data_IF_378119845655
#
_entry.id   IF_378119845655
#
_cell.length_a   1.000
_cell.length_b   1.000
_cell.length_c   1.000
_cell.angle_alpha   90.00
_cell.angle_beta   90.00
_cell.angle_gamma   90.00
#
_symmetry.space_group_name_H-M   'P 1'
#
loop_
_entity.id
_entity.type
_entity.pdbx_description
1 polymer ?
#
# COMPACT_ATOMS: atom_id res chain seq x y z
N UNK A 1 22.45 9.51 -4.56
CA UNK A 1 22.74 8.98 -2.77
C UNK A 1 22.51 10.14 -2.24
N UNK A 2 22.03 10.73 -0.91
CA UNK A 2 22.66 11.76 -0.19
C UNK A 2 22.65 10.63 1.35
N UNK A 3 23.74 11.05 1.47
CA UNK A 3 24.21 10.56 2.44
C UNK A 3 24.56 11.38 3.86
N UNK A 4 23.85 10.80 4.85
CA UNK A 4 24.34 11.81 6.19
C UNK A 4 25.39 11.05 6.89
N UNK A 5 26.42 11.71 7.29
CA UNK A 5 27.23 11.34 8.77
C UNK A 5 27.57 12.11 9.68
N UNK A 6 26.89 11.57 10.91
CA UNK A 6 26.85 12.09 12.11
C UNK A 6 28.07 11.39 12.75
N UNK A 7 28.27 12.54 14.21
CA UNK A 7 29.03 11.79 15.07
C UNK A 7 28.27 12.00 16.73
N UNK A 8 28.29 10.95 17.66
CA UNK A 8 27.62 10.98 19.02
C UNK A 8 28.58 11.78 19.78
N UNK A 9 27.58 12.21 20.75
CA UNK A 9 28.54 13.17 21.61
C UNK A 9 29.05 12.20 22.75
N UNK A 10 28.95 10.73 22.89
CA UNK A 10 29.36 10.08 23.51
C UNK A 10 29.41 8.31 22.53
N UNK A 11 30.47 7.39 23.20
CA UNK A 11 30.49 6.44 23.13
C UNK A 11 29.24 5.48 23.36
N UNK A 12 28.76 6.09 24.74
CA UNK A 12 27.70 5.12 25.34
C UNK A 12 26.48 5.03 24.36
N UNK A 13 25.80 3.40 24.23
CA UNK A 13 24.79 3.42 23.59
C UNK A 13 23.65 4.34 23.33
N UNK A 14 23.42 4.56 24.95
CA UNK A 14 21.80 5.39 24.79
C UNK A 14 22.37 6.75 24.78
N UNK A 15 23.10 7.56 24.23
CA UNK A 15 23.88 8.72 23.84
C UNK A 15 23.74 8.85 22.73
N UNK A 16 24.55 7.67 21.75
CA UNK A 16 24.54 7.49 20.20
C UNK A 16 22.87 7.25 19.98
N UNK A 17 22.00 6.67 20.61
CA UNK A 17 20.66 6.60 19.83
C UNK A 17 19.89 7.84 20.01
N UNK A 18 19.89 8.67 20.98
CA UNK A 18 19.33 9.72 21.62
C UNK A 18 19.81 10.09 20.55
N UNK A 19 21.30 10.69 20.02
CA UNK A 19 21.60 11.82 19.20
C UNK A 19 21.54 11.43 17.67
N UNK A 20 21.16 10.11 17.58
CA UNK A 20 20.06 9.77 16.27
C UNK A 20 18.85 9.82 16.51
N UNK A 21 18.05 10.15 16.96
CA UNK A 21 16.72 10.43 17.03
C UNK A 21 16.48 12.01 16.97
N UNK A 22 17.51 12.55 17.50
CA UNK A 22 17.77 14.02 17.39
C UNK A 22 17.43 14.36 16.13
N UNK A 23 18.77 13.90 15.24
CA UNK A 23 18.67 14.14 13.67
C UNK A 23 17.36 13.72 13.14
N UNK A 24 16.36 12.40 13.30
CA UNK A 24 15.52 11.88 12.77
C UNK A 24 14.18 13.37 13.09
N UNK A 25 14.21 13.70 14.50
CA UNK A 25 13.36 14.60 14.32
C UNK A 25 13.36 16.01 13.36
N UNK A 26 14.83 16.32 13.04
CA UNK A 26 14.91 17.32 12.00
C UNK A 26 14.60 17.38 11.01
N UNK A 27 14.65 16.23 10.35
CA UNK A 27 13.79 15.50 8.93
C UNK A 27 12.62 14.70 8.97
N UNK A 28 11.57 14.28 10.22
CA UNK A 28 10.53 13.96 10.65
C UNK A 28 9.18 15.21 9.95
N UNK A 29 7.93 14.52 9.28
CA UNK A 29 7.05 15.17 8.82
C UNK A 29 6.44 15.07 10.18
N UNK A 30 5.57 16.01 11.24
CA UNK A 30 4.43 15.79 11.69
C UNK A 30 3.04 15.09 11.47
N UNK A 31 2.98 13.97 11.87
CA UNK A 31 2.20 12.97 11.80
C UNK A 31 0.97 13.64 12.72
N UNK A 32 -0.57 13.31 11.98
CA UNK A 32 -1.66 13.59 12.43
C UNK A 32 -2.35 12.38 12.89
N UNK A 33 -3.20 12.53 13.83
CA UNK A 33 -4.23 11.27 14.16
C UNK A 33 -5.29 11.38 13.21
N UNK A 34 -5.53 9.89 12.57
CA UNK A 34 -6.21 9.88 11.35
C UNK A 34 -7.24 8.59 12.06
N UNK A 35 -8.71 9.01 11.66
CA UNK A 35 -9.82 7.52 11.48
C UNK A 35 -10.23 7.45 11.05
N UNK A 36 -10.24 5.68 10.72
CA UNK A 36 -10.46 5.76 9.30
C UNK A 36 -11.21 3.92 9.75
N UNK A 37 -12.17 4.19 9.09
CA UNK A 37 -13.59 2.49 8.27
C UNK A 37 -12.24 1.63 7.37
N UNK A 38 -12.25 0.10 8.18
CA UNK A 38 -11.98 -0.57 6.99
C UNK A 38 -12.64 -2.08 6.91
N UNK A 39 -13.13 -2.01 5.83
CA UNK A 39 -14.28 -3.39 5.41
C UNK A 39 -13.56 -4.73 5.98
N UNK A 40 -12.52 -4.85 6.35
CA UNK A 40 -11.85 -6.47 6.64
C UNK A 40 -12.04 -6.86 8.01
N UNK A 41 -12.58 -5.46 8.71
CA UNK A 41 -13.18 -5.64 10.15
C UNK A 41 -14.46 -6.17 10.40
N UNK A 42 -15.29 -5.91 9.24
CA UNK A 42 -16.76 -6.55 9.47
C UNK A 42 -17.32 -7.47 8.58
N UNK A 43 -16.55 -7.60 7.07
CA UNK A 43 -16.51 -8.57 6.35
C UNK A 43 -15.68 -9.18 5.69
N UNK A 44 -14.74 -9.23 5.96
CA UNK A 44 -13.09 -9.66 5.67
C UNK A 44 -13.56 -10.01 3.93
N UNK A 45 -13.58 -11.00 2.93
CA UNK A 45 -13.70 -11.19 1.72
C UNK A 45 -14.83 -11.29 1.37
N UNK A 46 -16.11 -10.86 2.05
CA UNK A 46 -17.50 -11.22 1.61
C UNK A 46 -17.51 -9.59 1.30
N UNK A 47 -17.20 -9.32 0.72
CA UNK A 47 -17.59 -7.20 0.19
C UNK A 47 -18.18 -7.40 -0.89
N UNK A 48 -19.33 -6.93 -1.53
CA UNK A 48 -19.73 -6.40 -2.72
C UNK A 48 -19.84 -4.79 -2.54
N UNK A 49 -20.15 -4.56 -3.71
CA UNK A 49 -20.05 -3.28 -3.54
C UNK A 49 -21.44 -2.53 -3.46
N UNK A 50 -22.53 -3.19 -3.28
CA UNK A 50 -23.86 -2.87 -2.38
C UNK A 50 -23.59 -2.86 -1.00
N UNK A 51 -23.03 -4.07 -0.35
CA UNK A 51 -22.16 -3.91 1.33
C UNK A 51 -21.31 -2.57 1.58
N UNK A 52 -20.44 -3.02 0.56
CA UNK A 52 -19.44 -1.03 1.02
C UNK A 52 -20.27 0.34 0.91
N UNK A 53 -21.05 0.23 0.02
CA UNK A 53 -22.06 1.21 0.07
C UNK A 53 -22.87 1.19 1.30
N UNK A 54 -23.22 0.21 1.69
CA UNK A 54 -24.52 0.24 2.85
C UNK A 54 -23.50 0.44 4.06
N UNK A 55 -22.32 -0.02 4.38
CA UNK A 55 -21.51 -0.02 5.39
C UNK A 55 -21.26 1.30 5.33
N UNK A 56 -20.61 1.97 4.30
CA UNK A 56 -20.02 3.50 4.71
C UNK A 56 -21.45 4.25 5.02
N UNK A 57 -22.62 4.07 4.12
CA UNK A 57 -24.21 4.76 4.99
C UNK A 57 -24.41 5.06 6.21
N UNK A 58 -24.59 3.43 6.71
CA UNK A 58 -24.79 3.20 8.35
C UNK A 58 -23.54 3.70 9.38
N UNK A 59 -22.39 3.35 8.75
CA UNK A 59 -21.57 4.51 9.87
C UNK A 59 -21.29 6.21 9.60
N UNK A 60 -21.51 7.06 8.64
CA UNK A 60 -22.13 8.10 8.32
C UNK A 60 -22.86 8.67 8.90
N UNK A 61 -24.30 8.04 8.61
CA UNK A 61 -25.63 7.49 9.60
C UNK A 61 -25.36 8.15 11.28
N UNK A 62 -24.22 6.59 11.52
CA UNK A 62 -24.25 6.68 12.91
C UNK A 62 -23.77 8.08 13.65
N UNK A 63 -22.84 8.84 12.90
CA UNK A 63 -21.61 9.90 13.21
C UNK A 63 -22.77 10.84 13.40
N UNK A 64 -23.11 11.06 12.52
CA UNK A 64 -24.55 12.32 11.63
C UNK A 64 -24.93 12.65 13.04
N UNK A 65 -25.52 11.86 13.47
CA UNK A 65 -26.94 11.42 14.09
C UNK A 65 -26.27 11.84 15.99
N UNK A 66 -25.40 11.53 15.87
CA UNK A 66 -24.57 12.24 17.65
C UNK A 66 -24.07 13.51 16.78
N UNK A 67 -23.96 14.31 15.83
CA UNK A 67 -22.99 15.38 15.49
C UNK A 67 -21.75 15.35 15.13
N UNK A 68 -21.39 14.42 15.39
CA UNK A 68 -19.70 13.62 15.12
C UNK A 68 -19.45 13.63 13.41
N UNK A 69 -18.59 13.81 13.15
CA UNK A 69 -18.00 14.51 11.68
C UNK A 69 -17.20 13.21 11.13
N UNK A 70 -17.70 12.75 10.16
CA UNK A 70 -17.03 11.53 9.33
C UNK A 70 -15.61 11.09 9.84
N UNK A 71 -15.37 9.99 9.55
CA UNK A 71 -14.02 9.76 9.20
C UNK A 71 -13.39 10.34 8.53
N UNK A 72 -11.76 10.05 8.88
CA UNK A 72 -10.89 10.89 7.88
C UNK A 72 -11.00 10.05 6.38
N UNK A 73 -11.29 8.89 6.43
CA UNK A 73 -11.15 7.83 5.52
C UNK A 73 -11.73 6.65 5.28
N UNK A 74 -12.30 5.87 4.31
CA UNK A 74 -13.00 4.49 4.14
C UNK A 74 -12.34 4.03 2.99
N UNK A 75 -12.46 2.83 3.35
CA UNK A 75 -11.28 1.73 2.63
C UNK A 75 -11.92 0.78 2.80
N UNK A 76 -12.11 -0.07 1.40
CA UNK A 76 -12.05 -1.47 0.80
C UNK A 76 -10.95 -2.34 0.61
N UNK A 77 -11.20 -3.08 1.76
CA UNK A 77 -10.27 -3.94 2.01
C UNK A 77 -10.39 -5.57 1.04
N UNK A 78 -9.68 -6.54 1.29
CA UNK A 78 -9.58 -7.72 0.38
C UNK A 78 -10.86 -8.05 -0.40
N UNK A 79 -10.48 -8.90 -1.18
CA UNK A 79 -12.33 -8.93 -1.70
C UNK A 79 -12.91 -8.47 -2.90
N UNK A 80 -12.40 -7.59 -3.54
CA UNK A 80 -12.89 -6.62 -4.45
C UNK A 80 -11.98 -7.31 -6.24
N UNK A 81 -10.59 -7.94 -5.81
CA UNK A 81 -9.69 -8.15 -7.22
C UNK A 81 -10.40 -9.75 -7.75
N UNK A 82 -10.05 -9.45 -8.98
CA UNK A 82 -10.52 -10.58 -9.72
C UNK A 82 -9.01 -11.10 -9.46
N UNK A 83 -8.72 -12.45 -9.31
CA UNK A 83 -7.43 -12.95 -9.08
C UNK A 83 -6.68 -13.69 -9.93
N UNK A 84 -7.27 -13.76 -11.23
CA UNK A 84 -7.24 -14.52 -12.67
C UNK A 84 -6.83 -13.14 -13.71
N UNK A 85 -6.92 -11.85 -13.57
CA UNK A 85 -6.44 -10.89 -14.00
C UNK A 85 -5.26 -9.71 -13.35
N UNK A 86 -4.87 -8.69 -13.90
CA UNK A 86 -4.17 -7.96 -13.63
C UNK A 86 -4.77 -6.55 -11.98
N UNK A 87 -4.97 -7.22 -11.13
CA UNK A 87 -5.70 -6.13 -10.15
C UNK A 87 -7.77 -5.51 -10.85
N UNK A 88 -8.19 -6.33 -11.84
CA UNK A 88 -9.29 -6.06 -12.12
C UNK A 88 -10.71 -5.97 -10.92
N UNK A 89 -11.64 -5.64 -11.68
CA UNK A 89 -12.53 -6.00 -9.93
C UNK A 89 -13.76 -7.42 -11.01
N UNK A 90 -13.49 -7.78 -9.84
CA UNK A 90 -14.23 -9.41 -9.39
C UNK A 90 -15.86 -8.70 -9.93
N UNK A 91 -16.69 -10.22 -10.07
CA UNK A 91 -18.18 -9.54 -10.51
C UNK A 91 -18.92 -9.12 -9.69
N UNK A 92 -18.64 -8.96 -7.94
CA UNK A 92 -19.32 -8.49 -7.17
C UNK A 92 -19.34 -6.66 -7.03
N UNK A 93 -18.35 -6.74 -7.90
CA UNK A 93 -18.26 -5.42 -7.88
C UNK A 93 -18.55 -4.68 -9.30
N UNK A 94 -19.73 -5.01 -9.90
CA UNK A 94 -20.38 -4.66 -11.37
C UNK A 94 -19.83 -2.78 -11.61
N UNK A 95 -20.03 -1.88 -10.77
CA UNK A 95 -19.53 -0.42 -11.14
C UNK A 95 -18.46 -0.39 -10.46
N UNK A 96 -17.16 -1.55 -10.54
CA UNK A 96 -16.17 -1.41 -9.62
C UNK A 96 -16.51 -0.38 -8.60
N UNK A 97 -16.34 0.92 -8.44
CA UNK A 97 -16.27 2.01 -7.25
C UNK A 97 -16.57 3.07 -6.90
N UNK A 98 -17.11 3.06 -8.51
CA UNK A 98 -17.67 4.75 -8.57
C UNK A 98 -18.68 4.90 -7.64
N UNK A 99 -19.13 4.27 -7.16
CA UNK A 99 -20.67 4.54 -6.51
C UNK A 99 -20.08 4.77 -4.25
N UNK A 100 -19.30 3.94 -4.52
CA UNK A 100 -18.40 4.01 -3.00
C UNK A 100 -17.73 5.06 -3.21
N UNK A 101 -16.86 5.27 -4.19
CA UNK A 101 -16.10 6.52 -4.42
C UNK A 101 -16.71 7.94 -4.01
N UNK A 102 -17.90 8.30 -5.19
CA UNK A 102 -18.84 9.42 -4.78
C UNK A 102 -19.17 9.68 -3.39
N UNK A 103 -20.11 8.71 -2.78
CA UNK A 103 -20.37 8.81 -1.57
C UNK A 103 -19.92 9.06 -0.55
N UNK A 104 -18.27 8.60 -0.45
CA UNK A 104 -16.90 9.48 0.38
C UNK A 104 -16.45 10.53 0.30
N UNK A 105 -16.39 10.92 -1.69
CA UNK A 105 -16.09 12.54 -1.55
C UNK A 105 -17.34 12.93 -1.00
N UNK A 106 -18.77 13.03 -1.09
CA UNK A 106 -19.50 13.60 -0.02
C UNK A 106 -18.94 14.41 1.03
N UNK A 107 -18.51 13.58 1.72
CA UNK A 107 -18.18 13.51 2.67
C UNK A 107 -16.88 14.44 3.42
N UNK A 108 -16.50 14.55 2.23
CA UNK A 108 -14.66 15.15 2.21
C UNK A 108 -13.94 14.63 2.71
N UNK A 109 -13.90 13.37 3.11
CA UNK A 109 -12.93 12.37 3.36
C UNK A 109 -13.04 11.18 2.45
N UNK A 110 -11.20 10.72 2.67
CA UNK A 110 -10.72 9.80 2.18
C UNK A 110 -11.07 8.84 1.63
N UNK A 111 -10.91 8.61 0.39
CA UNK A 111 -10.85 7.07 -0.27
C UNK A 111 -10.13 6.00 -0.51
N UNK A 112 -10.21 5.03 0.15
CA UNK A 112 -9.04 4.26 0.45
C UNK A 112 -9.47 2.46 -0.32
N UNK A 113 -8.30 1.83 -0.75
CA UNK A 113 -8.09 0.65 -1.26
C UNK A 113 -7.20 0.23 -0.58
N UNK A 114 -7.85 -1.25 -0.52
CA UNK A 114 -6.59 -2.61 -0.32
C UNK A 114 -5.61 -2.86 -1.50
N UNK A 115 -3.89 -3.30 -1.44
CA UNK A 115 -3.85 -4.19 -2.56
C UNK A 115 -2.80 -4.78 -1.79
N UNK A 116 -2.88 -6.08 -1.75
CA UNK A 116 -1.79 -7.32 -1.25
C UNK A 116 -0.64 -7.07 -2.99
N UNK A 117 0.66 -6.74 -2.88
CA UNK A 117 1.69 -6.31 -3.86
C UNK A 117 2.43 -7.66 -4.23
N UNK A 118 2.08 -8.52 -3.38
CA UNK A 118 2.80 -10.33 -4.07
C UNK A 118 1.90 -10.87 -4.27
N UNK A 119 0.55 -10.48 -4.20
CA UNK A 119 -0.69 -11.06 -5.14
C UNK A 119 -1.72 -11.73 -4.03
N UNK A 120 -1.76 -11.16 -2.63
CA UNK A 120 -2.96 -11.22 -1.92
C UNK A 120 -2.60 -12.91 -0.86
N UNK A 121 -3.59 -12.62 0.11
CA UNK A 121 -3.74 -13.76 1.10
C UNK A 121 -4.66 -14.95 0.69
N UNK A 122 -3.66 -15.90 0.31
CA UNK A 122 -4.69 -17.56 0.13
C UNK A 122 -4.22 -17.50 -1.67
N UNK A 123 -4.48 -16.84 -2.06
CA UNK A 123 -4.80 -16.52 -3.84
C UNK A 123 -3.38 -16.22 -4.31
N UNK A 124 -2.08 -15.69 -3.75
CA UNK A 124 -1.22 -15.24 -4.44
C UNK A 124 -0.77 -16.39 -5.39
N UNK A 125 -0.79 -17.37 -5.42
CA UNK A 125 -0.21 -18.30 -6.07
C UNK A 125 -0.89 -18.19 -7.96
N UNK A 126 -2.19 -18.12 -7.35
CA UNK A 126 -2.84 -17.86 -8.89
C UNK A 126 -2.66 -16.77 -9.76
N UNK A 127 -2.55 -15.69 -9.12
CA UNK A 127 -2.30 -14.45 -9.61
C UNK A 127 -0.69 -13.69 -10.10
N UNK A 128 0.16 -14.70 -9.12
CA UNK A 128 1.38 -14.62 -9.76
C UNK A 128 1.73 -15.13 -11.09
N UNK A 129 1.10 -16.48 -10.77
CA UNK A 129 1.31 -17.39 -12.20
C UNK A 129 0.46 -17.16 -13.29
N UNK A 130 -0.60 -16.02 -13.24
CA UNK A 130 -0.95 -15.39 -13.94
C UNK A 130 -0.79 -13.83 -14.67
N UNK A 131 0.19 -13.43 -13.86
CA UNK A 131 0.86 -12.33 -13.85
C UNK A 131 2.49 -12.92 -14.92
N UNK A 132 2.90 -14.06 -14.27
CA UNK A 132 4.18 -14.77 -15.00
C UNK A 132 3.63 -15.21 -16.19
N UNK A 133 2.83 -15.88 -16.89
CA UNK A 133 2.45 -16.26 -17.60
C UNK A 133 2.07 -15.30 -18.37
N UNK A 134 1.62 -14.27 -18.11
CA UNK A 134 1.47 -13.11 -19.32
C UNK A 134 2.65 -12.05 -18.98
N UNK A 135 3.64 -12.53 -18.91
CA UNK A 135 5.13 -11.63 -19.08
C UNK A 135 5.24 -10.36 -18.17
N UNK A 136 3.91 -10.04 -17.60
CA UNK A 136 3.90 -9.11 -16.54
C UNK A 136 4.67 -9.15 -15.23
N UNK A 137 5.30 -9.95 -15.43
CA UNK A 137 6.54 -10.12 -13.88
C UNK A 137 6.99 -11.85 -13.97
N UNK A 138 7.69 -12.10 -12.58
CA UNK A 138 8.19 -13.01 -12.21
C UNK A 138 7.59 -13.50 -11.14
N UNK A 139 7.81 -14.50 -10.70
CA UNK A 139 7.18 -15.16 -9.67
C UNK A 139 8.36 -15.76 -8.46
N UNK A 140 8.30 -15.83 -7.30
CA UNK A 140 8.88 -15.93 -6.36
C UNK A 140 8.34 -17.63 -5.46
N UNK A 141 9.05 -18.40 -6.49
CA UNK A 141 8.49 -19.79 -6.31
C UNK A 141 9.35 -20.49 -4.88
N UNK A 142 10.14 -19.66 -4.05
CA UNK A 142 10.82 -19.89 -3.20
C UNK A 142 9.50 -19.78 -1.80
N UNK A 143 8.62 -18.85 -2.09
CA UNK A 143 7.79 -18.03 -1.19
C UNK A 143 6.63 -18.49 -1.06
N UNK A 144 6.46 -19.67 -1.69
CA UNK A 144 4.72 -20.34 -2.59
C UNK A 144 3.95 -19.56 -3.71
N UNK A 145 5.24 -19.27 -4.23
CA UNK A 145 4.64 -18.77 -5.26
C UNK A 145 3.52 -17.18 -5.48
N UNK A 146 4.54 -16.22 -4.32
CA UNK A 146 4.06 -14.66 -4.77
C UNK A 146 4.85 -13.55 -6.16
N UNK A 147 4.22 -12.87 -6.07
CA UNK A 147 4.69 -12.02 -7.31
C UNK A 147 6.13 -11.58 -6.68
N UNK A 148 7.33 -11.17 -7.82
CA UNK A 148 8.13 -10.38 -7.48
C UNK A 148 8.14 -8.85 -7.34
N UNK A 149 8.10 -8.37 -5.95
CA UNK A 149 7.57 -7.07 -6.02
C UNK A 149 8.75 -5.87 -6.10
N UNK A 150 10.15 -6.23 -6.65
CA UNK A 150 11.09 -6.13 -7.33
C UNK A 150 11.63 -6.25 -8.93
N UNK A 151 10.17 -6.89 -9.39
CA UNK A 151 10.28 -6.85 -10.56
C UNK A 151 10.08 -5.64 -11.52
N UNK A 152 10.67 -5.07 -12.65
CA UNK A 152 10.20 -3.66 -13.01
C UNK A 152 9.19 -3.81 -14.23
N UNK A 153 9.04 -5.00 -14.64
CA UNK A 153 7.69 -5.43 -15.61
C UNK A 153 6.29 -4.91 -14.73
N UNK A 154 6.34 -5.97 -13.47
CA UNK A 154 5.43 -5.73 -12.29
C UNK A 154 5.25 -4.21 -11.96
N UNK A 155 6.33 -3.84 -11.64
CA UNK A 155 6.03 -2.21 -10.80
C UNK A 155 5.56 -1.12 -12.05
N UNK A 156 6.22 -1.19 -13.11
CA UNK A 156 5.91 -0.04 -14.14
C UNK A 156 4.26 -0.43 -14.47
N UNK A 157 3.68 -1.50 -14.59
CA UNK A 157 2.25 -1.84 -15.06
C UNK A 157 1.73 -1.79 -13.65
N UNK A 158 2.12 -1.99 -12.69
CA UNK A 158 1.39 -1.77 -11.58
C UNK A 158 1.31 -0.73 -10.88
N UNK A 159 2.20 0.44 -11.20
CA UNK A 159 1.94 2.01 -10.79
C UNK A 159 0.83 3.00 -12.03
N UNK A 160 1.26 2.45 -13.26
CA UNK A 160 0.54 3.20 -14.36
C UNK A 160 -0.93 2.50 -14.37
N UNK A 161 -0.84 1.38 -14.07
CA UNK A 161 -2.65 0.86 -14.49
C UNK A 161 -3.60 0.43 -13.50
N UNK A 162 -2.90 0.87 -12.29
CA UNK A 162 -3.32 0.56 -10.95
C UNK A 162 -3.70 1.67 -9.99
N UNK A 163 -2.17 2.07 -9.48
CA UNK A 163 -2.17 3.23 -8.98
C UNK A 163 -2.96 4.54 -9.34
N UNK A 164 -2.11 4.66 -10.39
CA UNK A 164 -2.58 6.10 -11.08
C UNK A 164 -3.62 6.22 -11.91
N UNK A 165 -3.94 5.07 -12.57
CA UNK A 165 -5.36 4.94 -13.10
C UNK A 165 -6.64 4.64 -11.61
N UNK A 166 -6.39 4.14 -10.94
CA UNK A 166 -7.65 4.37 -10.02
C UNK A 166 -7.87 5.72 -8.73
N UNK A 167 -6.55 5.83 -9.11
CA UNK A 167 -6.25 7.64 -7.98
C UNK A 167 -7.11 8.40 -9.13
N UNK A 168 -6.98 8.77 -10.32
CA UNK A 168 -7.98 9.10 -11.30
C UNK A 168 -9.27 8.54 -11.60
N UNK A 169 -9.35 7.92 -12.03
CA UNK A 169 -11.29 7.04 -11.87
C UNK A 169 -12.03 7.16 -10.94
N UNK A 170 -11.64 6.73 -9.91
CA UNK A 170 -11.99 6.66 -8.28
C UNK A 170 -11.75 7.48 -7.50
N UNK A 171 -10.72 8.89 -7.04
CA UNK A 171 -10.57 9.43 -6.24
C UNK A 171 -9.62 9.00 -5.10
N UNK A 172 -9.18 7.99 -5.47
CA UNK A 172 -8.57 6.67 -4.20
C UNK A 172 -6.83 7.89 -3.66
N UNK A 173 -6.91 8.13 -2.43
CA UNK A 173 -5.84 8.84 -2.06
C UNK A 173 -5.30 8.90 -0.43
N UNK A 174 -5.82 6.90 -0.69
CA UNK A 174 -5.49 5.75 0.74
C UNK A 174 -5.36 4.78 -0.06
N UNK A 175 -3.62 4.44 0.08
CA UNK A 175 -3.34 2.73 -0.55
C UNK A 175 -3.12 2.05 1.05
N UNK A 176 -3.74 1.08 1.26
CA UNK A 176 -3.73 -0.08 2.06
C UNK A 176 -2.82 -0.89 1.45
N UNK A 177 -1.35 -1.32 1.25
CA UNK A 177 -0.57 -1.99 0.99
C UNK A 177 -0.07 -3.23 1.68
N UNK A 178 -0.84 -4.51 1.68
CA UNK A 178 -0.58 -5.01 2.48
C UNK A 178 0.46 -6.40 2.16
N UNK A 179 1.28 -6.75 3.45
CA UNK A 179 2.00 -7.81 2.88
C UNK A 179 3.27 -7.65 2.28
N UNK A 180 3.45 -6.41 2.14
CA UNK A 180 4.92 -5.71 1.57
C UNK A 180 6.23 -6.16 2.41
N UNK A 181 6.80 -6.90 2.07
CA UNK A 181 7.90 -7.55 2.47
C UNK A 181 9.41 -7.02 1.39
N UNK A 182 9.78 -6.19 2.48
CA UNK A 182 11.36 -5.94 2.10
C UNK A 182 12.42 -6.08 2.53
N UNK A 183 12.42 -7.72 3.40
CA UNK A 183 13.73 -7.83 3.77
C UNK A 183 14.49 -8.73 3.02
N UNK A 184 15.53 -8.55 3.11
CA UNK A 184 16.41 -9.08 2.39
C UNK A 184 16.70 -11.03 3.27
N UNK A 185 16.29 -11.46 2.09
CA UNK A 185 16.09 -13.37 2.64
C UNK A 185 17.47 -13.54 1.88
N UNK A 186 18.49 -14.57 2.19
CA UNK A 186 19.16 -15.15 1.99
C UNK A 186 18.98 -16.61 1.02
N UNK A 187 17.28 -16.58 1.00
CA UNK A 187 16.53 -17.99 0.58
C UNK A 187 15.79 -17.25 -0.85
N UNK A 188 15.78 -16.12 -1.48
CA UNK A 188 15.03 -15.77 -2.59
C UNK A 188 16.65 -14.90 -3.51
N UNK A 189 17.73 -15.82 -3.06
CA UNK A 189 19.00 -15.39 -3.97
C UNK A 189 19.10 -15.39 -5.60
N UNK A 190 17.63 -16.26 -5.95
CA UNK A 190 17.84 -16.29 -7.31
C UNK A 190 16.90 -14.78 -8.25
N UNK A 191 16.51 -14.55 -7.21
CA UNK A 191 15.35 -12.82 -7.77
C UNK A 191 16.63 -11.54 -7.47
N UNK A 192 17.64 -12.21 -7.15
CA UNK A 192 18.40 -10.56 -6.94
C UNK A 192 19.61 -10.68 -8.34
N UNK A 193 19.07 -9.81 -9.41
CA UNK A 193 19.95 -9.33 -9.94
C UNK A 193 21.30 -9.10 -10.26
N UNK A 194 21.90 -9.06 -9.27
CA UNK A 194 23.75 -9.11 -8.36
C UNK A 194 23.88 -10.42 -8.14
N UNK A 195 23.21 -11.24 -7.66
CA UNK A 195 23.63 -12.03 -6.53
C UNK A 195 23.85 -11.71 -4.63
N UNK A 196 23.59 -10.50 -4.82
CA UNK A 196 24.03 -9.46 -3.39
C UNK A 196 22.47 -8.73 -3.05
N UNK A 197 21.45 -9.49 -2.23
CA UNK A 197 20.35 -9.11 -1.65
C UNK A 197 20.55 -7.97 -1.21
N UNK A 198 21.45 -7.19 -0.41
CA UNK A 198 21.48 -5.56 0.57
C UNK A 198 21.27 -4.62 -0.85
N UNK A 199 21.86 -5.29 -2.37
CA UNK A 199 21.88 -4.36 -3.52
C UNK A 199 20.61 -4.50 -3.76
N UNK A 200 19.80 -5.70 -4.00
CA UNK A 200 18.48 -5.83 -4.51
C UNK A 200 17.42 -5.09 -3.62
N UNK A 201 17.57 -5.34 -2.18
CA UNK A 201 16.35 -4.33 -1.51
C UNK A 201 16.65 -2.94 -1.60
N UNK A 202 18.09 -2.56 -1.66
CA UNK A 202 18.08 -1.17 -1.63
C UNK A 202 17.21 -0.63 -3.14
N UNK A 203 17.57 -1.12 -4.36
CA UNK A 203 16.95 -0.86 -5.77
C UNK A 203 15.44 -1.46 -5.52
N UNK A 204 14.99 -2.34 -4.95
CA UNK A 204 13.37 -2.15 -4.77
C UNK A 204 12.97 -0.85 -3.27
N UNK A 205 13.61 -0.74 -2.64
CA UNK A 205 13.14 0.28 -2.02
C UNK A 205 13.01 1.84 -3.12
N UNK A 206 13.84 1.92 -3.72
CA UNK A 206 14.26 3.09 -4.88
C UNK A 206 12.92 3.25 -5.61
N UNK A 207 12.89 1.92 -6.36
CA UNK A 207 11.85 1.56 -7.03
C UNK A 207 10.81 2.01 -6.24
N UNK A 208 10.33 1.67 -5.23
CA UNK A 208 8.99 1.53 -4.71
C UNK A 208 8.56 3.38 -4.30
N UNK A 209 9.97 3.70 -3.79
CA UNK A 209 9.65 5.03 -3.62
C UNK A 209 9.24 5.82 -4.69
N UNK A 210 10.06 6.05 -6.19
CA UNK A 210 9.64 6.22 -7.20
C UNK A 210 8.07 6.50 -7.21
N UNK A 211 7.26 5.22 -7.01
CA UNK A 211 6.23 4.84 -7.49
C UNK A 211 5.16 6.06 -6.58
N UNK A 212 5.63 5.71 -5.59
CA UNK A 212 5.22 6.64 -4.01
C UNK A 212 4.94 8.24 -4.37
N UNK A 213 6.15 8.57 -4.83
CA UNK A 213 6.24 9.69 -5.62
C UNK A 213 5.42 10.22 -6.40
N UNK A 214 5.47 9.26 -7.78
CA UNK A 214 4.49 8.86 -8.79
C UNK A 214 3.23 9.38 -8.65
N UNK A 215 2.96 8.45 -7.58
CA UNK A 215 1.45 8.96 -7.09
C UNK A 215 0.82 9.97 -6.57
N UNK A 216 2.05 10.58 -5.83
CA UNK A 216 1.30 11.98 -5.12
C UNK A 216 1.24 13.04 -5.96
N UNK A 217 2.45 12.69 -7.05
CA UNK A 217 2.85 13.70 -8.32
C UNK A 217 1.20 13.76 -8.96
N UNK A 218 0.89 12.49 -9.29
CA UNK A 218 -0.54 12.13 -9.90
C UNK A 218 -1.72 12.93 -9.06
N UNK A 219 -1.57 12.91 -8.20
CA UNK A 219 -2.55 13.46 -6.91
C UNK A 219 -2.11 14.84 -6.46
N UNK A 220 -1.81 15.51 -7.06
CA UNK A 220 -1.09 17.19 -6.73
C UNK A 220 -2.20 17.95 -6.16
N UNK A 221 -2.07 18.09 -4.73
CA UNK A 221 -3.07 18.98 -4.00
C UNK A 221 -4.11 18.40 -3.26
N UNK A 222 -3.82 16.85 -3.45
CA UNK A 222 -4.42 15.80 -2.24
C UNK A 222 -3.00 15.15 -1.54
N UNK A 223 -3.23 14.90 -0.50
CA UNK A 223 -2.39 14.51 0.93
C UNK A 223 -2.84 12.83 -0.21
N UNK A 224 -1.56 12.10 -0.35
CA UNK A 224 -1.88 10.67 -0.24
C UNK A 224 -1.19 10.09 1.28
N UNK A 225 -1.97 8.98 1.77
CA UNK A 225 -1.96 8.12 2.47
C UNK A 225 -1.20 6.54 1.83
N UNK A 226 -0.36 6.24 2.61
CA UNK A 226 0.34 5.22 2.76
C UNK A 226 0.39 4.23 3.85
N UNK A 227 -0.64 3.19 3.82
CA UNK A 227 -0.84 2.09 5.00
C UNK A 227 0.13 0.45 4.57
N UNK A 228 1.13 1.19 5.09
CA UNK A 228 2.58 -0.12 4.19
C UNK A 228 2.07 -1.22 5.94
N UNK A 229 1.29 -2.18 5.68
CA UNK A 229 1.16 -3.33 6.40
C UNK A 229 2.28 -4.36 5.75
N UNK A 230 3.54 -3.75 6.63
CA UNK A 230 4.84 -4.45 6.07
C UNK A 230 5.07 -5.57 7.52
N UNK A 231 5.67 -6.72 7.02
CA UNK A 231 6.40 -7.90 8.45
C UNK A 231 7.72 -7.22 8.73
N UNK A 232 7.86 -6.12 7.90
CA UNK A 232 9.53 -5.25 8.28
C UNK A 232 9.21 -4.76 9.30
N UNK A 233 10.79 -4.70 10.24
CA UNK A 233 11.15 -3.30 11.48
C UNK A 233 10.57 -1.65 10.66
N UNK A 234 9.80 -1.09 11.46
CA UNK A 234 9.83 0.34 11.49
C UNK A 234 10.68 0.64 10.92
N UNK A 235 11.06 1.92 10.06
CA UNK A 235 12.50 2.59 9.46
C UNK A 235 11.55 4.13 9.55
N UNK A 236 12.67 4.87 10.17
CA UNK A 236 12.49 6.31 10.72
C UNK A 236 12.26 6.84 8.48
N UNK A 237 13.07 6.04 8.20
CA UNK A 237 12.97 6.76 6.26
C UNK A 237 11.74 6.48 5.83
N UNK A 238 10.40 6.02 6.56
CA UNK A 238 9.40 5.54 5.82
C UNK A 238 8.00 6.29 6.44
N UNK A 239 8.74 7.17 7.41
CA UNK A 239 7.47 8.05 8.08
C UNK A 239 7.38 9.26 7.52
#
# INVERSE_FOLDING_TARGET
WDAVVGAARSRDYSVTQSDFYEYIETIAIDTEFRQQYNSWYDNMKEITDEIIQKSFFEIEKGFTQYGIAPLDSYVVDDGWTNYSSFWDFNNKFPNELYNSSLQVNQLASNFGLWLGPRGGYGTERTIANWIASNGLGSVNNQSGGDINISDARYLTKLNKDVFCEYQDKFDINYWKLDGMLLNPSTEQSEYYVTGNPLYTISETYERWTDIFEDMRDNRAGKDLWLNMTSYTNPSPWHV
#
